data_IF_583399582997
#
_entry.id   IF_583399582997
#
_cell.length_a   1.000
_cell.length_b   1.000
_cell.length_c   1.000
_cell.angle_alpha   90.00
_cell.angle_beta   90.00
_cell.angle_gamma   90.00
#
_symmetry.space_group_name_H-M   'P 1'
#
loop_
_entity.id
_entity.type
_entity.pdbx_description
1 polymer ?
#
# COMPACT_ATOMS: atom_id res chain seq x y z
N UNK A 1 27.65 -49.22 26.34
CA UNK A 1 27.14 -48.42 24.71
C UNK A 1 27.39 -47.09 25.35
N UNK A 2 28.36 -46.40 24.74
CA UNK A 2 28.40 -45.32 24.94
C UNK A 2 27.39 -44.11 23.31
N UNK A 3 27.27 -43.66 23.82
CA UNK A 3 25.90 -42.53 22.53
C UNK A 3 25.93 -41.35 23.08
N UNK A 4 26.54 -40.64 22.19
CA UNK A 4 26.57 -38.80 22.52
C UNK A 4 25.85 -38.80 22.67
N UNK A 5 25.06 -37.03 23.10
CA UNK A 5 24.11 -36.62 23.08
C UNK A 5 23.84 -36.01 21.33
N UNK A 6 23.07 -35.36 21.54
CA UNK A 6 22.19 -34.96 20.08
C UNK A 6 23.31 -34.04 19.86
N UNK A 7 23.76 -33.00 18.86
CA UNK A 7 24.52 -32.10 18.37
C UNK A 7 25.89 -32.52 19.07
N UNK A 8 26.42 -33.00 19.86
CA UNK A 8 27.61 -33.30 20.76
C UNK A 8 29.06 -33.57 19.61
N UNK A 9 29.63 -32.90 20.03
CA UNK A 9 30.63 -33.75 18.70
C UNK A 9 32.64 -33.02 19.67
N UNK A 10 33.38 -33.41 19.21
CA UNK A 10 34.72 -33.72 19.92
C UNK A 10 35.17 -34.57 20.31
N UNK A 11 36.10 -34.67 21.33
CA UNK A 11 37.01 -35.82 22.01
C UNK A 11 36.64 -35.69 23.49
N UNK A 12 36.13 -36.78 23.96
CA UNK A 12 36.27 -37.15 25.23
C UNK A 12 37.06 -38.15 26.07
N UNK A 13 37.78 -38.20 27.78
CA UNK A 13 38.68 -39.06 27.64
C UNK A 13 37.75 -40.17 28.49
N UNK A 14 37.48 -41.31 28.33
CA UNK A 14 36.38 -42.03 29.53
C UNK A 14 37.11 -42.99 30.31
N UNK A 15 36.86 -42.87 31.17
CA UNK A 15 37.26 -43.79 32.76
C UNK A 15 36.70 -44.50 32.99
N UNK A 16 37.21 -46.42 32.74
CA UNK A 16 36.72 -47.52 32.63
C UNK A 16 37.10 -47.80 34.43
N UNK A 17 36.70 -47.80 35.42
CA UNK A 17 37.58 -48.17 36.67
C UNK A 17 36.24 -49.68 36.90
N UNK A 18 37.18 -50.76 37.63
CA UNK A 18 36.88 -52.18 37.52
C UNK A 18 37.51 -52.34 39.17
N UNK A 19 36.53 -52.62 40.21
CA UNK A 19 36.56 -53.07 41.57
C UNK A 19 36.64 -54.51 41.92
N UNK A 20 37.68 -55.07 42.47
CA UNK A 20 36.81 -56.57 42.77
C UNK A 20 35.75 -56.72 44.67
N UNK A 21 35.96 -57.70 44.72
CA UNK A 21 34.85 -58.09 45.69
C UNK A 21 35.81 -57.56 47.09
N UNK A 22 36.72 -57.17 47.43
CA UNK A 22 37.40 -57.11 48.26
C UNK A 22 37.91 -55.34 48.21
N UNK A 23 37.46 -54.60 47.87
CA UNK A 23 37.83 -53.71 47.30
C UNK A 23 38.88 -52.87 46.41
N UNK A 24 39.57 -53.61 46.14
CA UNK A 24 40.43 -53.17 45.33
C UNK A 24 40.25 -52.61 44.12
N UNK A 25 40.73 -51.96 43.62
CA UNK A 25 39.89 -50.80 42.15
C UNK A 25 41.31 -50.83 41.07
N UNK A 26 41.41 -50.73 39.95
CA UNK A 26 41.77 -50.59 38.66
C UNK A 26 41.43 -50.05 37.63
N UNK A 27 42.03 -48.90 37.28
CA UNK A 27 41.39 -47.47 36.50
C UNK A 27 41.98 -47.55 34.95
N UNK A 28 41.85 -47.39 33.46
CA UNK A 28 42.02 -47.62 32.22
C UNK A 28 41.32 -46.22 31.69
N UNK A 29 41.86 -45.94 30.82
CA UNK A 29 41.09 -45.25 30.09
C UNK A 29 41.13 -44.53 28.37
N UNK A 30 40.20 -44.35 27.58
CA UNK A 30 39.87 -44.51 26.13
C UNK A 30 39.48 -42.98 26.05
N UNK A 31 39.71 -42.38 24.30
CA UNK A 31 39.57 -41.57 24.10
C UNK A 31 38.48 -41.94 23.23
N UNK A 32 36.99 -41.17 23.04
CA UNK A 32 36.29 -41.20 22.14
C UNK A 32 36.47 -40.08 21.47
N UNK A 33 36.26 -39.73 19.93
CA UNK A 33 35.95 -38.85 19.13
C UNK A 33 34.71 -38.77 18.87
N UNK A 34 34.08 -37.95 18.31
CA UNK A 34 32.84 -37.90 17.91
C UNK A 34 32.90 -36.64 17.01
N UNK A 35 32.78 -37.14 15.52
CA UNK A 35 32.78 -36.53 14.36
C UNK A 35 31.78 -35.23 14.37
N UNK A 36 31.69 -34.21 14.31
CA UNK A 36 30.73 -32.83 14.07
C UNK A 36 30.08 -33.39 12.70
N UNK A 37 28.37 -33.50 12.79
CA UNK A 37 27.95 -33.44 11.36
C UNK A 37 27.40 -32.07 11.11
N UNK A 38 27.44 -32.09 10.26
CA UNK A 38 26.43 -30.97 9.46
C UNK A 38 25.64 -30.93 8.87
N UNK A 39 24.38 -29.95 9.89
CA UNK A 39 22.81 -30.91 9.19
C UNK A 39 22.45 -29.07 8.31
N UNK A 40 21.63 -29.69 7.40
CA UNK A 40 21.08 -28.50 6.63
C UNK A 40 19.98 -27.53 7.36
N UNK A 41 20.14 -26.29 7.26
CA UNK A 41 19.21 -25.15 7.65
C UNK A 41 17.76 -25.93 7.27
N UNK A 42 16.89 -25.05 8.18
CA UNK A 42 15.44 -25.64 8.07
C UNK A 42 14.26 -24.22 8.08
N UNK A 43 13.29 -24.13 7.53
CA UNK A 43 12.56 -23.05 7.39
C UNK A 43 11.34 -23.17 8.80
N UNK A 44 11.58 -22.12 9.55
CA UNK A 44 10.10 -22.06 10.29
C UNK A 44 8.76 -21.42 9.57
N UNK A 45 8.92 -20.06 9.64
CA UNK A 45 7.18 -19.60 9.50
C UNK A 45 7.96 -18.74 8.63
N UNK A 46 7.37 -18.68 7.01
CA UNK A 46 7.39 -18.04 5.90
C UNK A 46 6.15 -18.09 5.14
N UNK A 47 5.68 -17.04 4.76
CA UNK A 47 4.06 -17.35 4.61
C UNK A 47 3.96 -17.73 3.30
N UNK A 48 2.79 -18.30 2.76
CA UNK A 48 2.43 -19.10 1.54
C UNK A 48 2.09 -18.49 0.33
N UNK A 49 1.35 -16.77 0.87
CA UNK A 49 0.76 -16.06 -0.20
C UNK A 49 1.40 -14.77 0.92
N UNK A 50 1.47 -13.71 -0.49
CA UNK A 50 1.37 -11.90 0.11
C UNK A 50 0.59 -11.26 -1.46
N UNK A 51 -0.24 -10.76 -0.63
CA UNK A 51 -0.62 -9.77 -1.79
C UNK A 51 -0.13 -8.58 -1.83
N UNK A 52 0.19 -7.97 -2.74
CA UNK A 52 0.90 -6.45 -3.25
C UNK A 52 0.20 -5.68 -4.05
N UNK A 53 0.28 -4.38 -4.31
CA UNK A 53 -0.38 -3.46 -4.79
C UNK A 53 0.60 -2.81 -5.39
N UNK A 54 0.82 -3.42 -6.89
CA UNK A 54 1.56 -2.69 -7.97
C UNK A 54 1.90 -1.48 -7.71
N UNK A 55 3.54 -0.94 -7.22
CA UNK A 55 4.01 0.13 -6.75
C UNK A 55 4.16 0.30 -5.83
N UNK A 56 3.70 -0.71 -4.45
CA UNK A 56 4.12 -0.49 -2.96
C UNK A 56 4.61 -1.94 -2.85
N UNK A 57 5.81 -1.58 -1.60
CA UNK A 57 6.56 -2.61 -1.43
C UNK A 57 6.37 -3.38 -0.18
N UNK A 58 6.48 -4.91 -0.88
CA UNK A 58 6.42 -5.94 0.28
C UNK A 58 7.38 -6.23 0.97
N UNK A 59 7.46 -6.68 2.49
CA UNK A 59 8.93 -7.71 3.42
C UNK A 59 8.43 -8.78 3.96
N UNK A 60 9.14 -9.68 3.35
CA UNK A 60 8.86 -11.07 4.10
C UNK A 60 10.39 -11.28 4.62
N UNK A 61 10.00 -11.61 5.86
CA UNK A 61 10.99 -12.26 7.39
C UNK A 61 10.78 -13.78 7.46
N UNK A 62 11.89 -14.30 6.77
CA UNK A 62 11.42 -15.66 6.85
C UNK A 62 12.23 -16.10 8.15
N UNK A 63 11.48 -17.26 8.87
CA UNK A 63 12.39 -17.49 9.72
C UNK A 63 13.15 -19.22 9.47
N UNK A 64 14.24 -19.02 9.64
CA UNK A 64 15.09 -19.76 9.41
C UNK A 64 16.19 -20.32 11.03
N UNK A 65 16.47 -21.64 10.97
CA UNK A 65 16.99 -21.85 11.81
C UNK A 65 18.17 -22.81 11.36
N UNK A 66 19.49 -23.25 12.08
CA UNK A 66 20.49 -23.91 11.77
C UNK A 66 21.30 -24.28 12.92
N UNK A 67 21.37 -25.52 13.73
CA UNK A 67 21.84 -25.90 14.50
C UNK A 67 23.41 -25.46 14.29
N UNK A 68 23.94 -25.49 13.04
CA UNK A 68 25.88 -26.10 13.27
C UNK A 68 26.32 -23.74 12.78
N UNK A 69 25.61 -23.10 11.99
CA UNK A 69 25.79 -21.80 12.01
C UNK A 69 24.78 -21.12 11.69
N UNK A 70 25.55 -19.48 12.09
CA UNK A 70 24.49 -18.25 12.01
C UNK A 70 25.34 -17.96 10.51
N UNK A 71 25.71 -18.51 10.10
CA UNK A 71 26.37 -17.76 8.80
C UNK A 71 25.68 -18.23 7.53
N UNK A 72 24.32 -17.71 7.22
CA UNK A 72 23.42 -18.11 6.24
C UNK A 72 23.59 -17.85 4.94
N UNK A 73 23.30 -18.07 3.92
CA UNK A 73 23.42 -16.99 2.62
C UNK A 73 22.13 -17.22 1.55
N UNK A 74 21.01 -16.21 2.09
CA UNK A 74 19.89 -16.10 1.41
C UNK A 74 19.81 -15.53 0.24
N UNK A 75 18.56 -16.37 -0.99
CA UNK A 75 18.93 -15.56 -2.43
C UNK A 75 17.40 -15.97 -2.80
N UNK A 76 16.96 -15.29 -3.89
CA UNK A 76 15.67 -15.24 -4.20
C UNK A 76 15.69 -14.96 -6.05
N UNK A 77 14.49 -15.85 -6.63
CA UNK A 77 14.48 -16.39 -8.08
C UNK A 77 13.97 -14.94 -8.57
N UNK A 78 13.81 -13.75 -8.20
CA UNK A 78 13.03 -12.53 -8.70
C UNK A 78 14.31 -11.64 -8.73
N UNK A 79 14.42 -10.52 -10.09
CA UNK A 79 14.94 -9.55 -9.78
C UNK A 79 14.20 -8.53 -8.92
N UNK A 80 13.00 -8.41 -8.39
CA UNK A 80 12.40 -7.29 -8.01
C UNK A 80 12.03 -7.67 -6.48
N UNK A 81 13.01 -8.47 -6.05
CA UNK A 81 13.12 -9.47 -4.48
C UNK A 81 14.61 -9.06 -4.21
N UNK A 82 14.98 -8.26 -3.09
CA UNK A 82 16.03 -8.00 -2.75
C UNK A 82 16.48 -8.44 -1.10
N UNK A 83 17.50 -9.57 -0.93
CA UNK A 83 18.01 -9.36 0.27
C UNK A 83 18.94 -8.50 0.85
N UNK A 84 18.20 -7.98 2.25
CA UNK A 84 19.49 -7.49 3.49
C UNK A 84 20.27 -8.10 4.24
N UNK A 85 21.29 -7.26 4.63
CA UNK A 85 22.37 -7.72 5.63
C UNK A 85 21.69 -8.67 6.94
N UNK A 86 20.35 -8.63 7.31
CA UNK A 86 19.40 -9.36 8.25
C UNK A 86 18.76 -10.17 8.00
N UNK A 87 18.62 -10.67 6.85
CA UNK A 87 17.92 -11.35 6.00
C UNK A 87 16.04 -11.43 5.49
N UNK A 88 15.91 -10.11 5.60
CA UNK A 88 14.60 -9.84 5.40
C UNK A 88 14.82 -9.47 3.85
N UNK A 89 13.81 -10.13 3.58
CA UNK A 89 13.58 -9.93 1.74
C UNK A 89 12.42 -8.76 1.80
N UNK A 90 12.88 -7.69 0.81
CA UNK A 90 11.90 -6.83 0.18
C UNK A 90 11.46 -7.25 -1.25
N UNK A 91 10.65 -7.00 -1.30
CA UNK A 91 9.75 -6.88 -2.76
C UNK A 91 9.45 -5.81 -3.45
N UNK A 92 9.60 -5.92 -4.51
CA UNK A 92 9.36 -4.18 -5.29
C UNK A 92 8.70 -4.81 -6.89
N UNK A 93 7.28 -5.19 -6.90
CA UNK A 93 6.84 -6.07 -7.74
C UNK A 93 7.13 -5.50 -9.11
N UNK A 94 6.82 -5.57 -10.15
CA UNK A 94 7.25 -4.61 -11.45
C UNK A 94 5.76 -4.35 -12.56
N UNK A 95 5.09 -5.42 -12.49
CA UNK A 95 3.95 -6.32 -12.73
C UNK A 95 2.81 -6.96 -12.31
N UNK A 96 2.05 -6.87 -12.55
CA UNK A 96 0.57 -7.66 -11.98
C UNK A 96 0.57 -9.14 -12.07
N UNK A 97 -0.23 -9.62 -11.31
CA UNK A 97 -0.30 -10.86 -11.87
C UNK A 97 -0.03 -12.32 -10.74
N UNK A 98 0.13 -13.31 -10.90
CA UNK A 98 0.77 -14.17 -9.95
C UNK A 98 1.73 -14.51 -10.07
N UNK A 99 2.45 -14.34 -9.48
CA UNK A 99 4.71 -14.84 -9.40
C UNK A 99 4.95 -15.71 -8.38
N UNK A 100 5.29 -16.58 -8.62
CA UNK A 100 6.20 -17.98 -7.76
C UNK A 100 7.39 -17.24 -7.59
N UNK A 101 8.00 -16.51 -6.23
CA UNK A 101 9.01 -16.54 -5.38
C UNK A 101 9.63 -17.62 -5.12
N UNK A 102 10.66 -17.98 -5.55
CA UNK A 102 11.45 -19.23 -4.81
C UNK A 102 12.66 -18.34 -3.67
N UNK A 103 12.59 -18.60 -2.36
CA UNK A 103 13.34 -18.04 -1.51
C UNK A 103 14.69 -19.33 -1.21
N UNK A 104 15.83 -19.34 -1.47
CA UNK A 104 16.82 -20.40 -1.11
C UNK A 104 17.42 -20.05 -0.22
N UNK A 105 18.02 -21.25 0.59
CA UNK A 105 19.07 -20.44 1.77
C UNK A 105 19.82 -21.76 1.98
N UNK A 106 21.38 -21.27 2.47
CA UNK A 106 22.42 -22.25 2.09
C UNK A 106 23.05 -21.45 2.95
N UNK A 107 23.79 -22.67 3.58
CA UNK A 107 24.83 -22.85 5.08
C UNK A 107 26.02 -23.01 4.51
N UNK A 108 26.14 -22.86 2.79
CA UNK A 108 27.31 -23.15 2.09
C UNK A 108 27.71 -24.78 1.92
N UNK A 109 27.37 -25.94 2.68
CA UNK A 109 27.59 -26.99 2.15
C UNK A 109 25.85 -27.31 1.74
N UNK A 110 24.88 -27.33 2.76
CA UNK A 110 23.67 -27.27 2.08
C UNK A 110 23.01 -26.55 1.86
N UNK A 111 21.70 -26.88 0.40
CA UNK A 111 20.49 -25.91 0.54
C UNK A 111 19.04 -26.42 0.63
N UNK A 112 18.35 -25.35 0.75
CA UNK A 112 16.85 -25.69 1.15
C UNK A 112 16.22 -24.42 0.24
N UNK A 113 14.66 -24.90 -0.13
CA UNK A 113 14.54 -23.55 -0.89
C UNK A 113 13.03 -23.69 -0.51
N UNK A 114 12.16 -22.57 -0.12
CA UNK A 114 10.81 -22.16 -0.43
C UNK A 114 9.91 -21.41 -1.08
N UNK A 115 8.83 -21.83 -1.53
CA UNK A 115 8.33 -20.99 -2.62
C UNK A 115 6.86 -20.23 -2.23
N UNK A 116 6.87 -18.94 -2.05
CA UNK A 116 5.90 -17.82 -1.89
C UNK A 116 4.73 -17.71 -3.15
N UNK A 117 3.68 -17.45 -3.02
CA UNK A 117 3.08 -16.56 -4.14
C UNK A 117 2.74 -15.27 -3.92
N UNK A 118 3.14 -14.73 -4.91
CA UNK A 118 2.99 -13.58 -4.71
C UNK A 118 2.26 -12.58 -5.57
N UNK A 119 0.80 -12.35 -5.28
CA UNK A 119 -0.08 -12.06 -5.93
C UNK A 119 -0.13 -10.32 -5.61
N UNK A 120 -0.01 -9.61 -7.17
CA UNK A 120 0.24 -8.11 -7.42
C UNK A 120 -0.93 -7.64 -8.28
N UNK A 121 -1.68 -7.38 -7.45
CA UNK A 121 -2.58 -6.34 -8.00
C UNK A 121 -2.91 -4.89 -8.57
N UNK A 122 -3.56 -4.27 -8.83
CA UNK A 122 -3.38 -2.87 -9.29
C UNK A 122 -4.71 -2.24 -9.14
N UNK A 123 -4.74 -1.19 -9.18
CA UNK A 123 -6.17 -0.45 -8.75
C UNK A 123 -6.40 1.15 -9.49
N UNK A 124 -7.41 1.29 -10.54
CA UNK A 124 -7.65 2.80 -10.41
C UNK A 124 -7.34 3.91 -9.93
N UNK A 125 -7.11 4.98 -9.86
CA UNK A 125 -7.09 6.64 -9.35
C UNK A 125 -7.53 7.61 -9.99
N UNK A 126 -9.00 7.92 -9.20
CA UNK A 126 -9.67 8.68 -10.45
C UNK A 126 -9.24 9.88 -9.38
N UNK A 127 -9.22 11.43 -10.15
CA UNK A 127 -9.51 12.85 -9.60
C UNK A 127 -9.83 13.20 -10.77
N UNK A 128 -10.29 14.52 -9.94
CA UNK A 128 -11.23 15.63 -10.97
C UNK A 128 -10.00 16.87 -10.65
N UNK A 129 -8.99 16.49 -12.01
CA UNK A 129 -7.80 17.69 -11.82
C UNK A 129 -8.00 19.33 -11.90
N UNK A 130 -9.30 19.42 -12.82
CA UNK A 130 -9.85 20.86 -12.86
C UNK A 130 -11.57 20.75 -13.24
N UNK A 131 -11.56 21.94 -13.31
CA UNK A 131 -12.97 22.45 -13.67
C UNK A 131 -12.91 23.73 -14.51
N UNK A 132 -13.52 23.38 -15.50
CA UNK A 132 -14.08 25.07 -16.29
C UNK A 132 -15.63 24.74 -16.12
N UNK A 133 -15.96 26.50 -16.29
CA UNK A 133 -17.36 27.01 -16.33
C UNK A 133 -16.91 28.01 -17.61
N UNK A 134 -18.38 27.29 -18.64
CA UNK A 134 -18.17 28.20 -19.66
C UNK A 134 -19.76 28.79 -20.20
N UNK A 135 -19.81 29.99 -20.82
CA UNK A 135 -21.54 30.16 -21.30
C UNK A 135 -20.64 30.44 -22.75
N UNK A 136 -21.59 29.67 -23.41
CA UNK A 136 -21.67 29.82 -24.71
C UNK A 136 -20.20 29.25 -25.90
N UNK A 137 -19.80 28.35 -24.91
CA UNK A 137 -18.28 27.80 -25.22
C UNK A 137 -16.98 28.93 -24.54
N UNK A 138 -17.35 29.87 -24.15
CA UNK A 138 -16.26 30.10 -24.21
C UNK A 138 -16.18 30.49 -22.49
N UNK A 139 -14.81 30.52 -21.75
CA UNK A 139 -14.54 30.53 -20.25
C UNK A 139 -15.27 32.02 -19.52
N UNK A 140 -16.27 31.28 -18.78
CA UNK A 140 -16.92 33.02 -18.07
C UNK A 140 -15.75 33.43 -16.96
N UNK A 141 -16.17 34.70 -16.96
CA UNK A 141 -15.36 35.67 -16.15
C UNK A 141 -16.34 36.12 -14.79
N UNK A 142 -17.70 36.09 -15.60
CA UNK A 142 -18.64 36.15 -14.19
C UNK A 142 -19.83 35.67 -14.81
N UNK A 143 -20.97 35.45 -13.95
CA UNK A 143 -22.33 34.86 -13.92
C UNK A 143 -23.52 35.95 -14.03
N UNK A 144 -24.27 35.42 -14.17
CA UNK A 144 -25.56 36.29 -13.71
C UNK A 144 -27.33 35.31 -14.20
N UNK A 145 -28.42 35.72 -13.42
CA UNK A 145 -29.18 34.21 -13.39
C UNK A 145 -30.04 34.28 -14.71
N UNK A 146 -30.33 33.39 -15.33
CA UNK A 146 -30.76 32.61 -16.39
C UNK A 146 -29.51 32.30 -17.44
N UNK A 147 -28.53 32.55 -16.92
CA UNK A 147 -27.34 31.65 -17.83
C UNK A 147 -27.43 29.89 -17.68
N UNK A 148 -26.83 29.88 -19.21
CA UNK A 148 -27.17 28.37 -19.32
C UNK A 148 -25.41 28.21 -18.98
N UNK A 149 -25.23 27.59 -18.54
CA UNK A 149 -23.58 27.40 -18.22
C UNK A 149 -22.98 25.73 -18.43
N UNK A 150 -22.40 25.54 -19.10
CA UNK A 150 -21.55 24.14 -19.12
C UNK A 150 -20.33 24.65 -18.08
N UNK A 151 -20.63 23.47 -17.32
CA UNK A 151 -19.55 22.76 -16.26
C UNK A 151 -19.00 21.60 -17.34
N UNK A 152 -17.24 22.03 -16.99
CA UNK A 152 -16.49 20.75 -17.27
C UNK A 152 -15.36 20.45 -16.67
N UNK A 153 -15.65 19.16 -16.26
CA UNK A 153 -14.33 18.45 -15.15
C UNK A 153 -14.02 18.00 -16.13
N UNK A 154 -12.28 17.94 -15.65
CA UNK A 154 -11.49 17.29 -16.49
C UNK A 154 -10.61 16.01 -15.69
N UNK A 155 -11.18 14.86 -15.95
CA UNK A 155 -11.08 13.31 -15.15
C UNK A 155 -9.78 12.94 -15.37
N UNK A 156 -8.59 12.95 -14.26
CA UNK A 156 -7.62 12.13 -14.43
C UNK A 156 -7.51 10.50 -13.70
N UNK A 157 -7.40 9.20 -14.40
CA UNK A 157 -7.00 7.80 -13.97
C UNK A 157 -5.44 8.02 -13.86
N UNK A 158 -4.98 8.60 -12.53
CA UNK A 158 -3.68 8.79 -12.01
C UNK A 158 -3.34 7.46 -11.53
N UNK A 159 -4.16 5.87 -11.30
CA UNK A 159 -3.60 4.99 -10.68
C UNK A 159 -2.88 3.93 -12.00
N UNK A 160 -3.52 2.69 -11.70
CA UNK A 160 -2.44 1.35 -12.24
C UNK A 160 -3.06 0.75 -13.43
N UNK A 161 -4.72 0.68 -13.24
CA UNK A 161 -5.79 0.10 -13.46
C UNK A 161 -6.89 1.04 -14.50
N UNK A 162 -6.94 0.41 -14.96
CA UNK A 162 -8.24 0.80 -16.16
C UNK A 162 -9.47 1.17 -15.38
N UNK A 163 -10.17 1.80 -15.29
CA UNK A 163 -11.53 2.06 -14.71
C UNK A 163 -12.72 2.22 -15.70
N UNK A 164 -13.70 1.17 -15.38
CA UNK A 164 -14.88 1.32 -16.25
C UNK A 164 -16.44 1.78 -15.46
N UNK A 165 -17.12 2.37 -16.31
CA UNK A 165 -18.58 2.55 -16.01
C UNK A 165 -18.19 3.84 -14.87
N UNK A 166 -17.35 4.50 -14.74
CA UNK A 166 -17.12 5.99 -14.51
C UNK A 166 -18.41 6.69 -14.27
N UNK A 167 -18.82 6.78 -12.98
CA UNK A 167 -20.41 7.46 -12.92
C UNK A 167 -19.65 8.89 -12.30
N UNK A 168 -20.35 10.30 -12.80
CA UNK A 168 -20.24 11.54 -12.40
C UNK A 168 -20.63 12.49 -12.13
N UNK A 169 -21.04 12.90 -11.16
CA UNK A 169 -22.07 14.19 -10.44
C UNK A 169 -22.00 15.37 -10.81
N UNK A 170 -22.68 16.24 -11.42
CA UNK A 170 -22.38 17.61 -11.18
C UNK A 170 -23.52 18.37 -10.21
N UNK A 171 -23.10 18.83 -9.52
CA UNK A 171 -23.73 19.71 -8.23
C UNK A 171 -24.02 21.42 -8.25
N UNK A 172 -24.86 21.66 -8.31
CA UNK A 172 -24.75 22.93 -8.01
C UNK A 172 -25.46 23.58 -6.65
N UNK A 173 -24.28 24.17 -5.53
CA UNK A 173 -24.55 24.74 -4.10
C UNK A 173 -25.27 23.34 -3.57
N UNK A 174 -24.78 22.53 -4.06
CA UNK A 174 -24.62 20.86 -3.45
C UNK A 174 -25.82 20.28 -4.09
N UNK A 175 -26.93 20.67 -4.42
CA UNK A 175 -28.07 20.19 -5.00
C UNK A 175 -27.51 18.83 -6.94
N UNK A 176 -27.82 17.94 -6.88
CA UNK A 176 -27.82 17.32 -8.06
C UNK A 176 -28.48 18.01 -8.84
N UNK A 177 -27.72 18.43 -10.12
CA UNK A 177 -28.14 18.82 -11.14
C UNK A 177 -28.04 18.42 -12.84
N UNK A 178 -26.91 17.28 -12.51
CA UNK A 178 -26.28 16.55 -13.54
C UNK A 178 -25.92 15.62 -13.68
N UNK A 179 -25.71 14.25 -14.48
CA UNK A 179 -24.98 12.99 -13.83
C UNK A 179 -24.37 12.46 -15.32
N UNK A 180 -23.68 11.79 -15.48
CA UNK A 180 -23.09 10.81 -16.53
C UNK A 180 -22.35 9.29 -16.36
N UNK A 181 -21.87 9.39 -17.61
CA UNK A 181 -20.80 7.87 -17.17
C UNK A 181 -19.85 7.82 -18.56
N UNK A 182 -18.65 7.91 -17.56
CA UNK A 182 -17.56 7.96 -18.59
C UNK A 182 -17.11 6.41 -18.74
N UNK A 183 -17.27 5.61 -20.16
CA UNK A 183 -17.46 4.13 -20.14
C UNK A 183 -16.16 3.32 -19.99
N UNK A 184 -14.97 3.70 -20.43
CA UNK A 184 -13.49 3.54 -19.78
C UNK A 184 -12.50 4.71 -19.69
N UNK A 185 -11.29 4.38 -18.67
CA UNK A 185 -10.19 5.40 -18.41
C UNK A 185 -9.11 4.54 -17.89
N UNK A 186 -8.69 4.64 -19.19
CA UNK A 186 -6.98 4.04 -18.73
C UNK A 186 -6.30 4.57 -17.79
N UNK A 187 -5.18 3.98 -17.40
CA UNK A 187 -4.33 4.59 -16.58
C UNK A 187 -3.19 5.58 -17.50
N UNK A 188 -3.42 6.90 -16.34
CA UNK A 188 -2.55 8.16 -17.36
C UNK A 188 -3.82 9.01 -18.19
N UNK A 189 -4.84 8.59 -18.29
CA UNK A 189 -6.11 9.26 -19.44
C UNK A 189 -6.77 10.16 -18.78
N UNK A 190 -7.19 11.01 -19.88
CA UNK A 190 -8.12 11.94 -18.89
C UNK A 190 -9.38 12.43 -20.59
N UNK A 191 -10.43 12.44 -18.96
CA UNK A 191 -11.67 12.39 -20.09
C UNK A 191 -12.35 13.59 -19.25
N UNK A 192 -13.73 13.94 -19.93
CA UNK A 192 -14.12 14.92 -19.18
C UNK A 192 -15.40 14.97 -18.79
N UNK A 193 -15.94 15.05 -17.81
CA UNK A 193 -17.49 14.88 -17.26
C UNK A 193 -18.07 16.54 -17.57
N UNK A 194 -19.07 16.35 -18.73
CA UNK A 194 -19.98 17.82 -18.49
C UNK A 194 -21.36 17.88 -18.31
N UNK A 195 -21.73 18.95 -18.07
CA UNK A 195 -23.17 19.19 -17.81
C UNK A 195 -23.64 20.84 -17.92
N UNK A 196 -24.65 20.66 -18.62
CA UNK A 196 -25.09 22.01 -18.99
C UNK A 196 -26.40 22.17 -17.58
N UNK A 197 -26.27 24.03 -17.16
CA UNK A 197 -26.90 23.88 -15.94
C UNK A 197 -27.64 25.14 -16.18
N UNK A 198 -28.44 25.07 -15.93
CA UNK A 198 -29.75 26.74 -16.25
C UNK A 198 -29.20 27.24 -14.45
N UNK A 199 -28.99 28.47 -14.93
CA UNK A 199 -28.55 29.02 -13.20
C UNK A 199 -29.65 30.00 -12.78
N UNK A 200 -30.42 29.25 -11.65
CA UNK A 200 -31.36 29.88 -11.40
C UNK A 200 -31.31 30.09 -9.37
N UNK A 201 -30.61 30.98 -9.08
CA UNK A 201 -30.48 31.08 -8.06
C UNK A 201 -30.49 32.76 -7.76
N UNK A 202 -30.77 32.37 -6.10
CA UNK A 202 -30.71 33.86 -5.49
C UNK A 202 -29.85 34.09 -4.62
N UNK A 203 -28.88 33.54 -4.58
CA UNK A 203 -27.60 33.69 -3.85
C UNK A 203 -26.42 34.53 -4.47
N UNK A 204 -25.67 35.26 -3.67
CA UNK A 204 -24.58 35.88 -4.57
C UNK A 204 -23.83 35.43 -5.00
N UNK A 205 -23.42 33.88 -4.74
CA UNK A 205 -22.37 33.20 -5.43
C UNK A 205 -23.10 31.87 -5.56
N UNK A 206 -22.27 30.80 -6.61
CA UNK A 206 -22.52 29.84 -7.20
C UNK A 206 -21.34 29.02 -6.79
N UNK A 207 -21.80 27.35 -6.14
CA UNK A 207 -20.68 26.58 -5.75
C UNK A 207 -21.22 25.41 -6.86
N UNK A 208 -20.15 25.87 -7.98
CA UNK A 208 -20.23 24.19 -8.40
C UNK A 208 -19.09 23.09 -8.10
N UNK A 209 -19.47 21.96 -8.60
CA UNK A 209 -19.06 20.78 -7.61
C UNK A 209 -19.04 19.13 -8.86
N UNK A 210 -17.84 19.15 -9.26
CA UNK A 210 -18.13 17.50 -10.11
C UNK A 210 -17.42 16.66 -8.89
N UNK A 211 -18.14 15.57 -9.03
CA UNK A 211 -17.84 14.38 -7.75
C UNK A 211 -18.20 13.15 -8.95
N UNK A 212 -16.82 12.34 -9.03
CA UNK A 212 -16.90 11.01 -10.01
C UNK A 212 -16.92 10.03 -8.92
N UNK A 213 -17.45 8.64 -9.49
CA UNK A 213 -17.99 7.60 -8.32
C UNK A 213 -18.49 7.75 -7.04
N UNK A 214 -19.07 8.73 -6.73
CA UNK A 214 -19.92 9.29 -5.69
C UNK A 214 -20.92 8.14 -4.93
N UNK A 215 -20.80 6.78 -5.37
CA UNK A 215 -20.95 5.61 -4.68
C UNK A 215 -20.42 4.91 -4.54
N UNK A 216 -19.03 5.00 -4.76
CA UNK A 216 -17.67 4.35 -4.10
C UNK A 216 -17.81 2.88 -4.33
N UNK A 217 -18.41 2.74 -6.08
CA UNK A 217 -18.24 1.37 -6.29
C UNK A 217 -17.07 0.95 -7.24
N UNK A 218 -16.12 2.02 -7.65
CA UNK A 218 -14.41 1.76 -8.38
C UNK A 218 -13.83 1.62 -7.03
N UNK A 219 -13.16 0.08 -7.13
CA UNK A 219 -12.25 0.64 -5.87
C UNK A 219 -11.14 1.18 -5.73
N UNK A 220 -10.42 1.97 -5.53
CA UNK A 220 -9.30 2.91 -5.90
C UNK A 220 -8.06 2.84 -4.82
N UNK A 221 -6.98 3.70 -5.40
CA UNK A 221 -6.35 4.16 -4.88
C UNK A 221 -5.98 4.55 -3.61
N UNK A 222 -6.65 5.69 -3.95
CA UNK A 222 -7.26 7.11 -3.19
C UNK A 222 -8.55 7.31 -3.25
N UNK A 223 -9.05 7.16 -2.42
CA UNK A 223 -10.59 7.40 -2.50
C UNK A 223 -11.45 8.73 -2.19
N UNK A 224 -10.44 9.75 -1.77
CA UNK A 224 -10.61 11.14 -1.31
C UNK A 224 -10.59 12.27 -2.27
N UNK A 225 -10.11 12.09 -3.52
CA UNK A 225 -9.45 13.10 -4.48
C UNK A 225 -10.52 12.62 -5.63
N UNK A 226 -11.75 12.30 -5.49
CA UNK A 226 -12.46 12.07 -6.49
C UNK A 226 -13.92 13.29 -5.79
N UNK A 227 -13.32 14.57 -5.75
CA UNK A 227 -14.56 15.80 -5.67
C UNK A 227 -13.91 17.18 -5.74
N UNK A 228 -14.16 18.14 -7.41
CA UNK A 228 -13.56 19.43 -6.98
C UNK A 228 -14.58 20.29 -6.87
N UNK A 229 -14.29 20.92 -6.25
CA UNK A 229 -15.63 22.83 -6.32
C UNK A 229 -15.02 23.48 -6.24
N UNK A 230 -15.62 24.69 -7.26
CA UNK A 230 -15.31 26.44 -7.49
C UNK A 230 -16.48 26.90 -7.54
N UNK A 231 -16.42 27.79 -6.58
CA UNK A 231 -17.05 28.96 -6.69
C UNK A 231 -16.93 30.46 -7.65
N UNK A 232 -18.09 30.74 -8.25
CA UNK A 232 -18.30 31.94 -8.80
C UNK A 232 -19.29 32.76 -8.19
N UNK A 233 -18.67 34.24 -8.36
CA UNK A 233 -19.87 35.28 -7.80
C UNK A 233 -20.88 35.50 -8.66
N UNK A 234 -22.33 35.74 -8.86
CA UNK A 234 -23.19 35.73 -9.41
C UNK A 234 -23.60 37.38 -9.59
N UNK A 235 -23.79 38.03 -10.89
CA UNK A 235 -24.14 39.47 -10.83
C UNK A 235 -25.57 39.56 -10.54
N UNK A 236 -25.58 40.60 -9.89
CA UNK A 236 -27.27 41.28 -9.67
C UNK A 236 -27.73 42.07 -10.82
N UNK A 237 -27.98 41.43 -11.84
CA UNK A 237 -27.92 42.84 -13.17
C UNK A 237 -28.99 44.20 -12.98
N UNK A 238 -29.40 44.24 -11.16
CA UNK A 238 -29.90 45.01 -10.95
C UNK A 238 -29.06 46.41 -10.25
N UNK A 239 -27.88 45.79 -10.27
CA UNK A 239 -27.07 47.37 -9.69
C UNK A 239 -26.34 47.67 -10.39
N UNK A 240 -26.59 47.47 -11.78
CA UNK A 240 -25.67 48.79 -12.63
C UNK A 240 -25.74 49.87 -12.40
N UNK A 241 -24.78 50.55 -11.61
CA UNK A 241 -24.48 51.58 -11.51
C UNK A 241 -23.55 52.54 -12.49
N UNK A 242 -23.10 52.54 -13.58
CA UNK A 242 -22.26 52.99 -14.49
C UNK A 242 -21.56 53.57 -13.35
N UNK A 243 -20.52 53.18 -13.16
CA UNK A 243 -18.94 53.85 -12.17
C UNK A 243 -18.07 53.59 -13.29
N UNK A 244 -17.35 54.14 -14.43
CA UNK A 244 -16.37 54.26 -15.12
C UNK A 244 -15.13 54.09 -14.23
N UNK A 245 -14.25 52.92 -14.02
CA UNK A 245 -12.79 53.13 -13.93
C UNK A 245 -12.72 52.50 -11.99
N UNK A 246 -12.47 51.12 -12.29
CA UNK A 246 -11.66 50.39 -11.39
C UNK A 246 -11.23 49.58 -11.70
N UNK A 247 -9.91 48.81 -12.20
CA UNK A 247 -9.67 48.20 -12.55
C UNK A 247 -9.79 46.48 -11.60
N UNK A 248 -10.77 45.46 -11.85
CA UNK A 248 -10.69 44.59 -10.84
C UNK A 248 -9.42 43.83 -11.17
N UNK A 249 -8.81 43.89 -9.90
CA UNK A 249 -7.70 42.58 -9.72
C UNK A 249 -8.66 41.78 -9.21
N UNK A 250 -8.99 40.78 -9.59
CA UNK A 250 -9.62 39.33 -10.33
C UNK A 250 -8.56 38.59 -8.94
N UNK A 251 -8.75 38.37 -7.77
CA UNK A 251 -8.08 37.87 -6.69
C UNK A 251 -8.41 36.20 -6.94
N UNK A 252 -7.98 35.54 -7.63
CA UNK A 252 -8.76 34.22 -8.11
C UNK A 252 -7.77 33.52 -6.18
N UNK A 253 -8.63 33.77 -5.24
CA UNK A 253 -9.02 32.89 -4.32
C UNK A 253 -9.14 31.02 -4.78
N UNK A 254 -7.68 30.69 -5.14
CA UNK A 254 -7.81 29.24 -5.12
C UNK A 254 -8.27 28.30 -3.86
N UNK A 255 -8.90 28.25 -3.28
CA UNK A 255 -9.06 27.47 -2.13
C UNK A 255 -8.62 25.90 -2.20
N UNK A 256 -7.36 26.23 -1.33
CA UNK A 256 -6.94 24.83 -1.24
C UNK A 256 -7.75 24.22 -0.39
N UNK A 257 -8.41 23.52 -0.94
CA UNK A 257 -9.30 22.35 0.04
C UNK A 257 -8.48 21.65 0.98
N UNK A 258 -8.67 22.46 2.63
CA UNK A 258 -8.02 22.20 3.79
C UNK A 258 -8.88 20.20 3.71
N UNK A 259 -7.95 19.21 3.30
CA UNK A 259 -8.67 18.04 3.74
C UNK A 259 -8.23 17.75 4.88
N UNK A 260 -9.14 18.21 6.06
CA UNK A 260 -9.51 17.36 7.56
C UNK A 260 -9.72 15.75 7.22
N UNK A 261 -7.96 15.34 6.74
CA UNK A 261 -7.74 13.99 7.25
C UNK A 261 -8.39 13.59 9.20
N UNK A 262 -9.25 13.30 8.60
CA UNK A 262 -9.44 12.38 10.16
C UNK A 262 -8.75 11.16 10.08
N UNK A 263 -7.21 11.08 11.05
CA UNK A 263 -6.62 10.65 10.95
C UNK A 263 -7.45 9.30 12.26
N UNK A 264 -8.22 8.73 11.96
CA UNK A 264 -8.72 7.55 13.03
C UNK A 264 -7.26 6.89 13.42
N UNK A 265 -6.86 7.44 14.93
CA UNK A 265 -5.95 7.02 15.69
C UNK A 265 -6.37 5.33 16.14
N UNK A 266 -6.04 4.40 15.74
CA UNK A 266 -6.42 3.46 15.95
C UNK A 266 -5.67 2.83 16.91
N UNK A 267 -6.13 3.10 18.79
CA UNK A 267 -5.19 2.31 19.05
C UNK A 267 -5.07 1.18 19.11
N UNK A 268 -4.16 0.80 18.93
CA UNK A 268 -3.72 -0.84 19.08
C UNK A 268 -3.87 -1.56 20.76
N UNK A 269 -4.25 -2.44 21.01
CA UNK A 269 -4.40 -3.10 22.27
C UNK A 269 -3.20 -3.10 22.70
N UNK A 270 -2.38 -3.01 23.85
CA UNK A 270 -1.22 -3.70 24.11
C UNK A 270 -1.96 -4.94 24.27
N UNK A 271 -1.09 -6.07 24.02
CA UNK A 271 -1.02 -7.39 24.71
C UNK A 271 -0.23 -7.48 25.94
N UNK A 272 -1.27 -8.52 26.77
CA UNK A 272 0.09 -8.11 28.43
C UNK A 272 0.82 -9.02 28.68
N UNK A 273 1.78 -8.66 28.93
CA UNK A 273 3.04 -8.92 29.01
C UNK A 273 3.07 -10.35 30.26
N UNK A 274 3.20 -11.50 29.47
CA UNK A 274 3.32 -12.56 30.57
C UNK A 274 4.48 -12.41 31.13
N UNK A 275 4.16 -12.73 32.81
CA UNK A 275 5.01 -12.90 33.74
C UNK A 275 5.41 -14.51 33.72
N UNK A 276 7.01 -14.14 33.59
CA UNK A 276 7.66 -15.82 33.73
C UNK A 276 7.69 -15.52 35.03
N UNK A 277 7.13 -16.40 35.74
CA UNK A 277 7.58 -17.35 37.24
C UNK A 277 8.47 -17.94 37.48
N UNK A 278 9.41 -18.24 37.80
CA UNK A 278 10.86 -18.90 37.84
C UNK A 278 10.13 -19.43 39.22
N UNK A 279 9.86 -21.04 38.64
CA UNK A 279 9.43 -22.11 39.62
C UNK A 279 11.73 -22.60 40.06
N UNK A 280 11.80 -22.50 41.39
CA UNK A 280 12.75 -22.94 42.20
C UNK A 280 13.02 -24.59 42.12
#
# INVERSE_FOLDING_TARGET
>A
MIEPEDEASGTAEVFVQVIDEVGNSWTDSFFVEVEPVMDPPEFGYVPGILYIELGESGVIVPEIFDPDTESLSITTSKSWASVNDTGEIFLQPVETGEHLLTISVTDGNSMIVRDVVIIVTSKPDLLVESMEIRIGGVEADDLENGDVVEVIGFIRNQGRATAQNVSFYCMLNGILVGTGEISELDPGDLSMATCDIQLIESSDVAIFTVEIDGTNSIEETIEGNNVHSVEFPIRDPSTGSDDGNAGSTIVALSVVAILFSLAAFQMSPKSPKKEFQRRK
#
